data_IF_847045937109
#
_entry.id   IF_847045937109
#
_cell.length_a   1.000
_cell.length_b   1.000
_cell.length_c   1.000
_cell.angle_alpha   90.00
_cell.angle_beta   90.00
_cell.angle_gamma   90.00
#
_symmetry.space_group_name_H-M   'P 1'
#
loop_
_entity.id
_entity.type
_entity.pdbx_description
1 polymer ?
#
# COMPACT_ATOMS: atom_id res chain seq x y z
N UNK A 1 -19.08 17.96 -5.08
CA UNK A 1 -16.99 18.20 -5.17
C UNK A 1 -16.61 16.87 -4.99
N UNK A 2 -16.67 16.27 -3.64
CA UNK A 2 -16.20 14.64 -3.36
C UNK A 2 -16.14 13.58 -4.28
N UNK A 3 -17.96 13.60 -4.73
CA UNK A 3 -18.41 12.37 -6.38
C UNK A 3 -17.77 12.43 -7.48
N UNK A 4 -17.30 14.22 -7.82
CA UNK A 4 -16.50 14.20 -9.15
C UNK A 4 -15.13 14.37 -8.79
N UNK A 5 -14.81 14.26 -7.75
CA UNK A 5 -13.37 13.99 -7.51
C UNK A 5 -13.13 12.45 -7.74
N UNK A 6 -14.05 11.56 -6.92
CA UNK A 6 -14.21 10.20 -7.14
C UNK A 6 -14.05 9.81 -8.74
N UNK A 7 -14.92 10.30 -9.51
CA UNK A 7 -14.97 9.92 -10.64
C UNK A 7 -14.06 10.31 -11.79
N UNK A 8 -13.25 11.84 -11.51
CA UNK A 8 -11.98 11.91 -12.21
C UNK A 8 -10.93 11.31 -11.57
N UNK A 9 -10.42 10.40 -10.64
CA UNK A 9 -9.63 9.59 -10.41
C UNK A 9 -9.79 8.14 -11.05
N UNK A 10 -11.04 7.58 -11.08
CA UNK A 10 -11.65 6.74 -11.69
C UNK A 10 -11.23 6.94 -13.14
N UNK A 11 -11.46 7.87 -13.84
CA UNK A 11 -11.19 8.24 -15.11
C UNK A 11 -9.76 8.52 -15.31
N UNK A 12 -8.92 8.07 -14.52
CA UNK A 12 -7.56 8.53 -14.18
C UNK A 12 -7.12 10.32 -15.09
N UNK A 13 -8.06 11.06 -15.11
CA UNK A 13 -7.75 12.32 -15.41
C UNK A 13 -7.24 12.82 -13.44
N UNK A 14 -6.40 12.50 -13.29
CA UNK A 14 -5.30 12.74 -11.69
C UNK A 14 -5.62 13.97 -11.51
N UNK A 15 -5.03 14.84 -12.25
CA UNK A 15 -4.62 16.02 -11.81
C UNK A 15 -5.79 16.62 -11.69
N UNK A 16 -6.87 16.95 -12.20
CA UNK A 16 -8.03 17.32 -12.25
C UNK A 16 -8.68 16.82 -11.12
N UNK A 17 -8.80 15.61 -10.56
CA UNK A 17 -9.20 14.96 -9.37
C UNK A 17 -8.78 15.86 -8.06
N UNK A 18 -7.07 16.02 -7.78
CA UNK A 18 -6.49 16.56 -6.93
C UNK A 18 -6.90 17.63 -6.64
N UNK A 19 -7.44 18.28 -7.87
CA UNK A 19 -7.43 20.23 -7.88
C UNK A 19 -9.61 20.11 -6.35
N UNK A 20 -10.24 18.76 -7.08
CA UNK A 20 -11.10 19.11 -6.07
C UNK A 20 -11.14 18.48 -4.80
N UNK A 21 -10.09 17.58 -4.37
CA UNK A 21 -9.38 16.82 -3.16
C UNK A 21 -8.79 18.31 -2.45
N UNK A 22 -8.01 19.23 -3.13
CA UNK A 22 -7.27 20.31 -2.02
C UNK A 22 -8.35 21.10 -1.81
N UNK A 23 -9.48 21.39 -2.93
CA UNK A 23 -10.83 22.54 -2.55
C UNK A 23 -11.41 21.91 -0.98
N UNK A 24 -12.14 20.40 -0.98
CA UNK A 24 -12.72 19.48 0.05
C UNK A 24 -11.25 20.03 1.37
N UNK A 25 -10.33 19.33 1.27
CA UNK A 25 -9.36 19.66 2.11
C UNK A 25 -9.39 20.95 2.98
N UNK A 26 -9.37 22.18 2.39
CA UNK A 26 -9.87 23.40 2.41
C UNK A 26 -11.03 23.54 3.52
N UNK A 27 -12.24 23.01 3.25
CA UNK A 27 -13.02 23.38 4.03
C UNK A 27 -13.16 22.16 5.55
N UNK A 28 -12.87 20.51 4.76
CA UNK A 28 -12.61 19.67 5.62
C UNK A 28 -11.46 19.65 5.83
N UNK A 29 -10.38 19.78 6.64
CA UNK A 29 -9.18 19.09 6.81
C UNK A 29 -8.59 18.01 7.47
N UNK A 30 -9.38 17.87 8.30
CA UNK A 30 -9.27 16.61 8.92
C UNK A 30 -9.74 14.98 8.44
N UNK A 31 -10.32 15.10 7.17
CA UNK A 31 -11.23 14.03 6.71
C UNK A 31 -10.02 12.82 5.86
N UNK A 32 -9.76 12.04 7.31
CA UNK A 32 -9.38 10.67 6.79
C UNK A 32 -9.45 9.97 5.73
N UNK A 33 -10.26 9.75 5.11
CA UNK A 33 -11.10 9.18 3.74
C UNK A 33 -10.28 10.10 2.83
N UNK A 34 -10.73 11.02 2.51
CA UNK A 34 -10.02 12.13 1.92
C UNK A 34 -8.81 11.76 0.95
N UNK A 35 -7.94 12.24 2.66
CA UNK A 35 -6.62 12.21 2.89
C UNK A 35 -6.40 11.29 1.97
N UNK A 36 -6.37 10.30 2.65
CA UNK A 36 -6.08 8.56 1.86
C UNK A 36 -6.26 8.74 0.09
N UNK A 37 -7.16 8.78 -0.23
CA UNK A 37 -8.03 8.99 -1.19
C UNK A 37 -6.74 9.90 -2.50
N UNK A 38 -6.74 10.98 -1.66
CA UNK A 38 -5.82 12.18 -2.37
C UNK A 38 -4.18 11.40 -2.41
N UNK A 39 -3.88 10.46 -1.21
CA UNK A 39 -3.04 10.03 -1.37
C UNK A 39 -2.76 8.79 -2.46
N UNK A 40 -3.41 8.07 -2.83
CA UNK A 40 -3.94 7.09 -3.55
C UNK A 40 -3.86 7.77 -4.89
N UNK A 41 -4.72 8.80 -5.39
CA UNK A 41 -4.22 9.63 -6.51
C UNK A 41 -3.31 10.42 -6.79
N UNK A 42 -2.36 10.89 -5.75
CA UNK A 42 -0.82 11.03 -6.00
C UNK A 42 0.23 9.91 -6.50
N UNK A 43 -0.60 8.59 -5.53
CA UNK A 43 0.60 7.63 -5.89
C UNK A 43 0.36 7.36 -7.55
N UNK A 44 -0.56 6.75 -8.00
CA UNK A 44 -1.50 6.84 -9.68
C UNK A 44 -1.03 7.37 -10.37
N UNK A 45 -0.79 9.26 -9.84
CA UNK A 45 0.03 9.97 -10.70
C UNK A 45 1.66 10.06 -11.02
N UNK A 46 2.35 9.15 -9.58
CA UNK A 46 3.79 8.79 -10.01
C UNK A 46 4.43 9.63 -9.16
N UNK A 47 3.38 10.72 -8.07
CA UNK A 47 4.02 11.69 -6.81
C UNK A 47 4.16 11.12 -5.73
N UNK A 48 5.12 9.96 -5.43
CA UNK A 48 5.30 9.48 -4.42
C UNK A 48 5.58 9.90 -3.24
N UNK A 49 6.24 11.24 -3.44
CA UNK A 49 6.39 11.65 -2.12
C UNK A 49 5.74 12.64 -1.73
N UNK A 50 4.64 13.46 -2.72
CA UNK A 50 3.38 13.48 -2.35
C UNK A 50 2.68 13.00 -1.53
N UNK A 51 2.78 11.79 -1.93
CA UNK A 51 1.43 10.88 -1.46
C UNK A 51 2.02 9.93 -0.09
N UNK A 52 2.66 9.87 0.27
CA UNK A 52 3.89 9.89 1.77
C UNK A 52 3.53 10.68 2.50
N UNK A 53 3.49 12.05 2.11
CA UNK A 53 3.06 12.95 3.15
C UNK A 53 1.48 12.90 3.33
N UNK A 54 0.50 12.59 2.39
CA UNK A 54 -0.67 12.89 2.78
C UNK A 54 -1.00 11.48 3.53
N UNK A 55 -0.26 10.28 3.48
CA UNK A 55 -0.42 8.85 4.01
C UNK A 55 0.26 9.04 5.32
N UNK A 56 0.90 10.20 5.80
CA UNK A 56 1.91 10.37 7.13
C UNK A 56 1.15 11.20 7.89
N UNK A 57 0.01 12.38 7.00
CA UNK A 57 -1.24 12.95 7.59
C UNK A 57 -2.58 12.62 7.97
N UNK A 58 -2.79 11.16 7.14
CA UNK A 58 -3.75 10.24 7.57
C UNK A 58 -3.24 9.54 9.07
N UNK A 59 -2.01 9.07 9.04
CA UNK A 59 -1.60 7.90 10.30
C UNK A 59 -1.47 9.43 11.68
N UNK A 60 -0.97 10.25 11.71
CA UNK A 60 -0.58 11.19 12.63
C UNK A 60 -2.20 11.27 13.13
N UNK A 61 -3.40 11.61 12.11
CA UNK A 61 -4.46 11.61 12.86
C UNK A 61 -5.25 10.03 13.16
N UNK A 62 -4.91 9.13 12.38
CA UNK A 62 -5.13 7.98 12.97
C UNK A 62 -4.15 7.07 12.50
N UNK A 63 -3.29 6.65 13.64
CA UNK A 63 -2.16 5.91 13.37
C UNK A 63 -2.54 4.48 13.11
N UNK A 64 -3.75 3.90 13.54
CA UNK A 64 -3.88 2.58 13.35
C UNK A 64 -4.94 2.38 11.60
N UNK A 65 -4.90 3.32 11.16
CA UNK A 65 -5.78 3.54 10.09
C UNK A 65 -5.06 2.63 9.02
N UNK A 66 -5.77 1.46 8.68
CA UNK A 66 -5.57 0.22 7.98
C UNK A 66 -5.22 0.82 6.16
N UNK A 67 -5.70 1.02 5.64
CA UNK A 67 -5.73 2.27 4.20
C UNK A 67 -4.17 2.81 4.15
N UNK A 68 -3.99 3.01 5.39
CA UNK A 68 -2.99 4.42 4.88
C UNK A 68 -1.57 3.63 5.46
N UNK A 69 -1.78 2.82 6.12
CA UNK A 69 -0.56 1.59 5.91
C UNK A 69 0.12 1.00 5.35
N UNK A 70 -1.37 0.25 4.76
CA UNK A 70 -0.92 -0.18 3.46
C UNK A 70 -0.17 0.14 2.20
N UNK A 71 -1.07 1.59 1.76
CA UNK A 71 -0.42 2.22 0.83
C UNK A 71 0.76 3.31 1.07
N UNK A 72 0.86 3.73 2.07
CA UNK A 72 2.17 3.59 2.56
C UNK A 72 3.44 3.00 2.55
N UNK A 73 3.18 1.79 2.87
CA UNK A 73 4.32 0.51 2.37
C UNK A 73 4.59 0.05 1.07
N UNK A 74 3.25 0.19 0.33
CA UNK A 74 3.45 0.18 -0.99
C UNK A 74 4.04 1.37 -1.37
N UNK A 75 3.89 2.42 -1.45
CA UNK A 75 4.78 3.86 -2.07
C UNK A 75 6.58 3.26 -1.54
N UNK A 76 6.71 3.38 -0.26
CA UNK A 76 7.70 2.91 0.57
C UNK A 76 8.53 1.82 -0.76
N UNK A 77 7.75 0.56 -0.70
CA UNK A 77 8.21 -0.44 -1.51
C UNK A 77 8.60 0.13 -2.75
N UNK A 78 8.11 1.05 -3.62
CA UNK A 78 8.40 1.83 -5.14
C UNK A 78 9.19 2.24 -5.17
N UNK A 79 9.85 3.09 -3.54
CA UNK A 79 10.63 3.48 -3.53
C UNK A 79 12.14 3.04 -2.80
N UNK A 80 11.99 1.82 -3.34
CA UNK A 80 13.01 0.79 -3.03
C UNK A 80 13.51 0.72 -1.31
N UNK A 81 12.36 1.51 -0.47
CA UNK A 81 12.26 1.48 0.97
C UNK A 81 11.75 0.54 2.14
N UNK A 82 12.41 -0.50 1.41
CA UNK A 82 11.77 -2.11 1.81
C UNK A 82 11.35 -1.86 3.28
N UNK A 83 12.84 -1.54 3.92
CA UNK A 83 12.68 -1.87 5.44
C UNK A 83 12.03 -1.09 6.33
N UNK A 84 10.96 0.45 5.75
CA UNK A 84 10.44 1.50 6.24
C UNK A 84 9.06 0.48 5.51
N UNK A 85 8.88 0.50 5.00
CA UNK A 85 7.80 -0.87 3.87
C UNK A 85 7.26 -1.89 4.93
N UNK A 86 8.07 -2.52 5.59
CA UNK A 86 7.95 -4.07 6.55
C UNK A 86 7.59 -2.92 7.89
N UNK A 87 8.39 -1.64 8.34
CA UNK A 87 7.93 -1.80 9.10
C UNK A 87 5.87 -0.84 9.30
N UNK A 88 5.54 -0.20 8.31
CA UNK A 88 4.38 0.01 7.88
C UNK A 88 3.93 -1.43 7.83
N UNK A 89 3.71 -2.82 7.14
CA UNK A 89 2.90 -3.60 7.30
C UNK A 89 3.23 -4.69 8.74
N UNK A 90 4.43 -4.52 9.62
CA UNK A 90 4.31 -4.80 10.89
C UNK A 90 3.41 -3.91 11.83
N UNK A 91 2.76 -3.04 12.10
CA UNK A 91 1.83 -2.22 12.37
C UNK A 91 0.59 -2.99 11.91
N UNK A 92 0.30 -2.71 10.58
CA UNK A 92 -0.60 -3.39 10.11
C UNK A 92 -1.26 -4.59 10.41
N UNK A 93 -0.20 -5.66 10.39
CA UNK A 93 -0.55 -6.92 11.24
C UNK A 93 -0.46 -7.09 12.36
N UNK A 94 -0.31 -5.81 13.37
CA UNK A 94 -0.85 -6.10 14.62
C UNK A 94 -2.11 -5.55 15.02
N UNK A 95 -3.01 -4.98 14.15
CA UNK A 95 -4.28 -4.73 13.99
C UNK A 95 -4.67 -5.85 13.33
N UNK A 96 -4.54 -5.99 12.64
CA UNK A 96 -4.96 -8.02 11.93
C UNK A 96 -4.10 -8.43 11.10
N UNK A 97 -3.43 -9.68 12.04
CA UNK A 97 -2.47 -10.85 12.29
C UNK A 97 -3.09 -11.61 10.97
N UNK A 98 -3.93 -11.88 10.43
CA UNK A 98 -4.39 -12.54 8.86
C UNK A 98 -4.96 -12.18 7.72
N UNK A 99 -4.50 -10.98 7.77
CA UNK A 99 -4.71 -9.83 6.58
C UNK A 99 -3.80 -10.55 4.97
N UNK A 100 -4.51 -10.77 4.40
CA UNK A 100 -3.90 -11.77 3.49
C UNK A 100 -2.69 -10.90 2.64
N UNK A 101 -3.49 -9.54 1.90
CA UNK A 101 -2.93 -8.35 1.57
C UNK A 101 -1.52 -7.95 1.90
N UNK A 102 -1.60 -7.34 3.34
CA UNK A 102 -0.53 -7.22 4.53
C UNK A 102 0.61 -8.07 4.12
N UNK A 103 -0.05 -9.33 4.76
CA UNK A 103 1.24 -10.76 4.51
C UNK A 103 2.41 -10.49 3.54
N UNK A 104 1.05 -10.93 2.01
CA UNK A 104 1.81 -10.67 0.93
C UNK A 104 2.70 -9.49 0.80
N UNK A 105 2.57 -8.47 0.09
CA UNK A 105 2.90 -7.33 0.28
C UNK A 105 4.19 -6.90 1.51
N UNK A 106 4.46 -7.72 2.49
CA UNK A 106 5.61 -7.71 4.00
C UNK A 106 6.37 -8.84 2.84
N UNK A 107 5.65 -9.98 2.20
CA UNK A 107 6.34 -11.18 1.47
C UNK A 107 7.67 -10.34 0.37
N UNK A 108 6.76 -9.45 -0.12
CA UNK A 108 7.18 -8.91 -1.45
C UNK A 108 8.62 -7.76 -1.01
N UNK A 109 8.57 -7.13 -0.16
CA UNK A 109 9.76 -6.36 1.00
C UNK A 109 10.71 -7.08 1.03
N UNK A 110 10.51 -8.29 1.75
CA UNK A 110 11.24 -9.41 2.18
C UNK A 110 12.27 -9.86 1.12
N UNK A 111 11.38 -10.40 0.08
CA UNK A 111 12.32 -10.67 -1.02
C UNK A 111 13.41 -10.23 -1.40
N UNK A 112 12.89 -8.83 -1.35
CA UNK A 112 13.63 -7.83 -1.88
C UNK A 112 14.89 -7.65 -1.09
N UNK A 113 15.18 -7.52 0.21
CA UNK A 113 16.15 -6.97 0.68
C UNK A 113 16.78 -8.57 0.64
N UNK A 114 16.27 -9.87 -0.31
CA UNK A 114 16.96 -11.15 -0.22
C UNK A 114 16.68 -12.27 0.51
N UNK A 115 15.97 -12.12 1.45
CA UNK A 115 15.23 -13.11 2.22
C UNK A 115 14.15 -14.08 1.42
N UNK A 116 14.52 -14.26 0.61
CA UNK A 116 13.49 -15.10 -0.39
C UNK A 116 12.85 -16.41 0.09
N UNK A 117 13.51 -16.86 1.19
CA UNK A 117 12.96 -18.20 1.50
C UNK A 117 11.94 -17.47 2.95
N UNK A 118 12.37 -16.84 3.52
CA UNK A 118 10.98 -15.83 4.45
C UNK A 118 10.13 -15.74 3.96
N UNK A 119 10.33 -14.57 2.70
CA UNK A 119 9.33 -14.16 1.47
C UNK A 119 8.24 -15.41 1.44
N UNK A 120 8.31 -16.55 0.64
CA UNK A 120 7.75 -17.47 0.82
C UNK A 120 7.01 -18.11 1.74
N UNK A 121 7.10 -17.92 2.90
CA UNK A 121 6.82 -18.15 3.96
C UNK A 121 5.61 -17.62 4.68
N UNK A 122 5.97 -16.13 4.06
CA UNK A 122 4.83 -15.13 4.32
C UNK A 122 3.67 -15.42 3.26
N UNK A 123 4.04 -15.16 1.67
CA UNK A 123 3.09 -15.81 0.75
C UNK A 123 2.10 -17.10 0.87
N UNK A 124 2.75 -18.19 1.74
CA UNK A 124 2.00 -19.18 1.82
C UNK A 124 1.04 -18.98 2.83
N UNK A 125 1.46 -18.15 4.05
CA UNK A 125 0.58 -17.92 5.12
C UNK A 125 -0.43 -16.79 4.14
N UNK A 126 -0.37 -16.31 3.75
CA UNK A 126 -1.43 -15.30 2.69
C UNK A 126 -2.44 -16.62 1.76
N UNK A 127 -2.05 -16.92 1.45
CA UNK A 127 -2.70 -18.74 0.39
C UNK A 127 -3.52 -19.29 1.33
N UNK A 128 -2.98 -19.76 2.57
CA UNK A 128 -3.72 -20.24 3.65
C UNK A 128 -4.49 -20.05 4.15
N UNK A 129 -4.67 -18.17 4.13
CA UNK A 129 -5.83 -17.42 4.38
C UNK A 129 -6.98 -17.36 2.92
N UNK A 130 -6.16 -16.67 2.00
CA UNK A 130 -7.57 -16.88 0.83
C UNK A 130 -6.25 -17.43 -0.41
N UNK A 131 -6.64 -18.50 -0.37
CA UNK A 131 -6.52 -19.81 -1.47
C UNK A 131 -6.44 -18.84 -2.90
N UNK A 132 -6.67 -18.08 -3.34
CA UNK A 132 -7.23 -17.67 -4.66
C UNK A 132 -6.48 -16.37 -4.56
N UNK A 133 -5.69 -15.76 -3.72
CA UNK A 133 -4.93 -14.30 -3.51
C UNK A 133 -3.76 -14.32 -4.88
N UNK A 134 -4.22 -14.05 -5.94
CA UNK A 134 -2.97 -14.37 -7.25
C UNK A 134 -1.58 -14.10 -6.81
N UNK A 135 -1.72 -12.82 -6.27
CA UNK A 135 -0.15 -12.35 -6.10
C UNK A 135 0.86 -13.13 -5.12
N UNK A 136 -0.12 -14.00 -4.47
CA UNK A 136 0.94 -14.08 -3.77
C UNK A 136 1.47 -15.99 -4.10
N UNK A 137 0.51 -16.49 -4.79
CA UNK A 137 0.82 -17.66 -6.09
C UNK A 137 1.88 -17.33 -6.94
N UNK A 138 1.70 -16.22 -7.28
CA UNK A 138 2.99 -15.29 -8.46
C UNK A 138 4.06 -15.29 -7.99
N UNK A 139 4.36 -15.04 -6.71
CA UNK A 139 5.72 -14.36 -6.08
C UNK A 139 6.15 -16.14 -5.21
N UNK A 140 5.64 -16.91 -4.96
CA UNK A 140 5.73 -17.83 -4.56
C UNK A 140 6.81 -18.53 -6.04
N UNK A 141 5.90 -18.67 -7.03
CA UNK A 141 6.89 -19.14 -8.26
C UNK A 141 7.65 -18.57 -9.24
N UNK A 142 7.73 -17.25 -8.76
CA UNK A 142 8.82 -16.45 -9.03
C UNK A 142 9.61 -16.43 -8.17
N UNK A 143 10.01 -16.94 -7.10
CA UNK A 143 10.69 -16.90 -5.73
C UNK A 143 11.33 -18.49 -6.02
N UNK A 144 10.69 -19.32 -6.42
CA UNK A 144 11.00 -20.90 -7.01
C UNK A 144 12.01 -20.82 -7.63
N UNK A 145 11.68 -19.93 -8.64
CA UNK A 145 12.36 -19.90 -9.78
C UNK A 145 13.90 -19.17 -9.51
N UNK A 146 14.00 -18.21 -8.69
CA UNK A 146 14.98 -17.35 -8.73
C UNK A 146 16.17 -18.58 -7.37
N UNK A 147 15.21 -19.29 -6.56
CA UNK A 147 16.10 -20.32 -5.61
C UNK A 147 16.62 -21.47 -6.71
N UNK A 148 16.09 -22.01 -7.73
CA UNK A 148 16.39 -23.35 -8.57
C UNK A 148 17.55 -22.40 -9.76
N UNK A 149 17.75 -21.43 -9.90
CA UNK A 149 18.80 -20.36 -10.74
C UNK A 149 20.09 -20.30 -10.12
N UNK A 150 20.18 -20.36 -8.51
CA UNK A 150 21.11 -20.37 -7.71
C UNK A 150 22.13 -21.77 -7.50
#
# INVERSE_FOLDING_TARGET
MLEKAYQLSEDEKYTQALIYYENILQIESNNISIIVDYGVTLQNLGSYNQALVMYDRALNLQPKNMNALINKGSVLHALEKYSEAISCYNIALNIDKNNPIVLAYKGLCIGEIGNIRLAIKYFKKALSIDNEYELAEISINTANCIIKSQ
#
